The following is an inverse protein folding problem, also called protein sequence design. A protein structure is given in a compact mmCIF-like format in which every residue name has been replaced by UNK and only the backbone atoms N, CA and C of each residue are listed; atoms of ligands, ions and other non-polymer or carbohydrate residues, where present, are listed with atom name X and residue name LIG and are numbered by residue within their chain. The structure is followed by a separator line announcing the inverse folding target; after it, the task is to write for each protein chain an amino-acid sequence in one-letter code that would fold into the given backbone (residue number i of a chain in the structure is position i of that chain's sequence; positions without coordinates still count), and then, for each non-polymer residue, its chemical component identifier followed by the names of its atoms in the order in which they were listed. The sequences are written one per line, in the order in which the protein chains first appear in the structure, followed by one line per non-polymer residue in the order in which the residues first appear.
data_IF_375606943627
#
_entry.id   IF_375606943627
#
_cell.length_a   1.000
_cell.length_b   1.000
_cell.length_c   1.000
_cell.angle_alpha   90.00
_cell.angle_beta   90.00
_cell.angle_gamma   90.00
#
_symmetry.space_group_name_H-M   'P 1'
#
loop_
_entity.id
_entity.type
_entity.pdbx_description
1 polymer ?
#
# COMPACT_ATOMS: atom_id res chain seq x y z
N UNK A 1 -9.56 -32.08 24.47
CA UNK A 1 -10.97 -31.84 23.47
C UNK A 1 -11.16 -30.05 23.13
N UNK A 2 -10.86 -29.85 22.28
CA UNK A 2 -10.52 -27.90 22.11
C UNK A 2 -12.78 -27.51 22.35
N UNK A 3 -12.82 -26.65 22.78
CA UNK A 3 -14.31 -26.37 23.15
C UNK A 3 -14.73 -25.74 21.64
N UNK A 4 -16.09 -25.73 21.24
CA UNK A 4 -16.39 -25.27 19.85
C UNK A 4 -16.59 -24.21 19.26
N UNK A 5 -15.99 -23.85 18.78
CA UNK A 5 -15.97 -22.34 18.66
C UNK A 5 -16.92 -21.94 17.67
N UNK A 6 -17.85 -23.06 16.97
CA UNK A 6 -19.15 -22.22 16.07
C UNK A 6 -19.91 -21.72 17.12
N UNK A 7 -19.89 -21.37 17.96
CA UNK A 7 -20.79 -20.48 19.06
C UNK A 7 -20.34 -19.06 18.81
N UNK A 8 -19.58 -18.66 18.56
CA UNK A 8 -18.91 -17.01 17.92
C UNK A 8 -19.91 -16.57 17.09
N UNK A 9 -20.11 -15.15 17.34
CA UNK A 9 -20.44 -14.28 16.07
C UNK A 9 -19.76 -12.89 16.06
N UNK A 10 -19.28 -13.30 15.35
CA UNK A 10 -17.77 -11.91 14.63
C UNK A 10 -19.06 -10.69 14.19
N UNK A 11 -17.97 -9.76 13.98
CA UNK A 11 -19.17 -8.26 13.11
C UNK A 11 -18.58 -8.84 11.73
N UNK A 12 -17.55 -9.21 11.41
CA UNK A 12 -16.80 -9.40 10.42
C UNK A 12 -16.32 -8.65 9.41
N UNK A 13 -15.00 -8.68 8.50
CA UNK A 13 -14.46 -7.83 7.89
C UNK A 13 -15.39 -6.72 7.13
N UNK A 14 -15.83 -7.49 6.52
CA UNK A 14 -17.01 -6.44 5.44
C UNK A 14 -17.49 -5.34 6.59
N UNK A 15 -18.51 -6.09 7.26
CA UNK A 15 -18.84 -4.86 8.00
C UNK A 15 -18.38 -3.77 9.12
N UNK A 16 -17.16 -4.50 9.49
CA UNK A 16 -16.05 -3.18 9.95
C UNK A 16 -15.82 -2.52 8.86
N UNK A 17 -15.48 -2.90 7.87
CA UNK A 17 -14.66 -1.22 7.00
C UNK A 17 -15.99 -0.58 6.47
N UNK A 18 -17.16 -1.04 6.17
CA UNK A 18 -18.66 -0.61 6.36
C UNK A 18 -18.81 0.52 7.06
N UNK A 19 -18.79 0.16 8.41
CA UNK A 19 -18.88 0.40 9.87
C UNK A 19 -18.13 1.65 10.07
N UNK A 20 -16.88 1.25 9.37
CA UNK A 20 -16.03 2.12 9.56
C UNK A 20 -16.00 3.78 8.49
N UNK A 21 -16.08 3.19 7.17
CA UNK A 21 -16.53 4.57 6.31
C UNK A 21 -17.74 5.54 6.33
N UNK A 22 -18.66 4.51 7.22
CA UNK A 22 -19.87 5.21 7.51
C UNK A 22 -19.87 6.32 8.71
N UNK A 23 -19.10 6.20 9.45
CA UNK A 23 -19.14 6.67 10.94
C UNK A 23 -17.97 7.61 10.76
N UNK A 24 -16.80 7.20 9.85
CA UNK A 24 -15.67 8.30 9.81
C UNK A 24 -16.00 8.80 8.16
N UNK A 25 -16.68 8.80 7.85
CA UNK A 25 -17.00 9.77 6.21
C UNK A 25 -16.30 10.61 6.52
N UNK A 26 -16.95 11.66 7.18
CA UNK A 26 -16.83 13.66 7.44
C UNK A 26 -15.11 13.49 7.56
N UNK A 27 -14.04 12.47 8.02
CA UNK A 27 -13.26 12.85 8.14
C UNK A 27 -11.98 12.46 6.98
N UNK A 28 -12.83 11.90 6.34
CA UNK A 28 -12.49 11.41 4.33
C UNK A 28 -10.84 10.71 4.58
N UNK A 29 -10.90 9.35 5.42
CA UNK A 29 -9.26 8.75 5.86
C UNK A 29 -9.13 8.77 3.67
N UNK A 30 -8.15 8.19 3.83
CA UNK A 30 -6.88 8.05 2.90
C UNK A 30 -7.05 6.44 2.58
N UNK A 31 -6.61 5.61 3.76
CA UNK A 31 -6.60 4.57 3.80
C UNK A 31 -7.79 4.03 4.53
N UNK A 32 -8.31 2.75 4.05
CA UNK A 32 -8.89 2.11 5.31
C UNK A 32 -8.20 0.48 5.04
N UNK A 33 -7.12 0.07 6.21
CA UNK A 33 -6.89 -1.65 5.83
C UNK A 33 -7.81 -2.06 5.74
N UNK A 34 -7.74 -3.80 4.92
CA UNK A 34 -8.62 -4.65 5.04
C UNK A 34 -8.65 -4.72 6.55
N UNK A 35 -10.01 -5.24 6.98
CA UNK A 35 -9.89 -5.43 8.52
C UNK A 35 -9.64 -6.88 8.60
N UNK A 36 -9.70 -7.41 9.38
CA UNK A 36 -8.78 -8.74 10.03
C UNK A 36 -9.66 -9.20 10.98
N UNK A 37 -10.51 -10.65 10.70
CA UNK A 37 -10.48 -11.18 11.49
C UNK A 37 -10.07 -12.96 11.56
N UNK A 38 -9.59 -12.61 12.84
CA UNK A 38 -8.52 -13.88 13.24
C UNK A 38 -9.50 -15.16 13.52
N UNK A 39 -8.69 -16.53 13.05
CA UNK A 39 -9.28 -17.27 13.72
C UNK A 39 -9.96 -17.53 15.18
N UNK A 40 -10.55 -18.42 15.29
CA UNK A 40 -11.00 -18.64 16.90
C UNK A 40 -9.66 -19.06 17.75
N UNK A 41 -9.50 -18.29 19.02
CA UNK A 41 -8.83 -18.76 19.99
C UNK A 41 -9.53 -19.20 21.11
N UNK A 42 -9.14 -19.94 22.18
CA UNK A 42 -9.73 -19.99 23.40
C UNK A 42 -8.52 -19.96 24.63
N UNK A 43 -9.77 -18.78 25.82
CA UNK A 43 -8.19 -18.18 26.94
C UNK A 43 -9.70 -19.39 28.23
N UNK A 44 -9.08 -20.02 28.82
CA UNK A 44 -9.85 -20.47 30.18
C UNK A 44 -10.66 -21.52 29.58
N UNK A 45 -10.82 -21.67 28.45
CA UNK A 45 -11.68 -23.01 28.01
C UNK A 45 -12.79 -22.52 27.56
N UNK A 46 -13.21 -20.72 27.57
CA UNK A 46 -13.64 -20.18 26.78
C UNK A 46 -13.01 -19.73 25.22
N UNK A 47 -14.50 -20.22 24.04
CA UNK A 47 -13.78 -19.74 22.89
C UNK A 47 -14.02 -18.07 22.59
N UNK A 48 -13.10 -17.62 21.97
CA UNK A 48 -12.65 -16.10 21.53
C UNK A 48 -12.14 -16.01 20.07
N UNK A 49 -12.89 -15.00 19.29
CA UNK A 49 -12.16 -14.34 18.28
C UNK A 49 -11.82 -12.63 18.53
N UNK A 50 -10.96 -12.39 17.57
CA UNK A 50 -10.13 -11.38 17.54
C UNK A 50 -10.42 -10.52 16.20
N UNK A 51 -10.84 -9.28 16.35
CA UNK A 51 -11.41 -8.80 14.58
C UNK A 51 -10.26 -7.14 14.68
N UNK A 52 -10.00 -6.71 13.57
CA UNK A 52 -8.99 -5.61 14.13
C UNK A 52 -9.35 -4.35 12.67
N UNK A 53 -9.48 -3.46 12.46
CA UNK A 53 -9.66 -2.41 11.70
C UNK A 53 -8.94 -1.38 12.07
N UNK A 54 -8.15 -0.97 10.73
CA UNK A 54 -7.22 0.14 10.91
C UNK A 54 -7.37 1.32 9.79
N UNK A 55 -7.60 2.40 10.18
CA UNK A 55 -7.93 3.37 9.33
C UNK A 55 -6.69 4.59 9.25
N UNK A 56 -6.57 5.06 8.12
CA UNK A 56 -5.07 6.13 8.17
C UNK A 56 -5.24 7.32 7.29
N UNK A 57 -5.11 7.91 7.72
CA UNK A 57 -4.85 9.46 6.81
C UNK A 57 -6.42 10.41 6.78
N UNK A 58 -6.72 11.36 6.14
CA UNK A 58 -7.81 12.40 6.14
C UNK A 58 -7.28 13.37 6.68
N UNK A 59 -8.07 13.67 7.39
CA UNK A 59 -8.44 15.20 7.97
C UNK A 59 -8.30 14.67 9.63
N UNK A 60 -7.24 13.71 10.21
CA UNK A 60 -7.04 13.32 10.94
C UNK A 60 -5.33 13.68 11.34
N UNK A 61 -5.62 14.21 12.34
CA UNK A 61 -4.84 15.15 12.99
C UNK A 61 -3.15 14.34 13.28
N UNK A 62 -2.05 14.33 12.50
CA UNK A 62 -0.91 13.71 12.53
C UNK A 62 -0.24 13.82 14.14
N UNK A 63 -0.19 14.99 14.72
CA UNK A 63 0.23 15.43 15.99
C UNK A 63 -0.21 14.70 17.20
N UNK A 64 -1.57 13.77 17.22
CA UNK A 64 -1.98 13.50 18.36
C UNK A 64 -1.94 11.60 18.48
N UNK A 65 -1.98 11.36 19.54
CA UNK A 65 -2.25 9.78 19.95
C UNK A 65 -3.20 9.49 18.63
N UNK A 66 -3.04 8.11 18.48
CA UNK A 66 -3.99 7.45 17.80
C UNK A 66 -5.72 6.75 18.48
N UNK A 67 -6.49 7.10 17.74
CA UNK A 67 -7.92 6.50 18.71
C UNK A 67 -7.99 5.61 18.32
N UNK A 68 -8.31 4.63 19.77
CA UNK A 68 -8.57 3.34 19.61
C UNK A 68 -10.27 3.43 20.24
N UNK A 69 -10.82 2.69 19.08
CA UNK A 69 -12.21 2.01 19.19
C UNK A 69 -12.11 0.75 19.99
N UNK A 70 -13.15 0.61 21.24
CA UNK A 70 -12.56 -0.64 21.73
C UNK A 70 -14.11 -1.04 21.77
N UNK A 71 -14.18 -2.35 21.24
CA UNK A 71 -15.35 -3.39 21.45
C UNK A 71 -15.06 -4.95 22.22
N UNK A 72 -16.12 -4.90 23.03
CA UNK A 72 -16.75 -6.40 23.21
C UNK A 72 -17.33 -6.78 23.19
N UNK A 73 -17.87 -7.89 22.38
CA UNK A 73 -18.94 -8.47 21.79
C UNK A 73 -20.04 -7.73 21.22
N UNK A 74 -19.43 -6.58 20.26
CA UNK A 74 -20.41 -5.74 19.32
C UNK A 74 -20.69 -4.75 20.47
N UNK A 75 -20.41 -4.25 21.52
CA UNK A 75 -20.81 -3.25 22.48
C UNK A 75 -19.50 -2.27 22.90
N UNK A 76 -19.81 -0.88 22.46
CA UNK A 76 -18.07 -0.57 22.64
C UNK A 76 -18.50 0.34 24.20
N UNK A 77 -16.62 -0.19 24.29
CA UNK A 77 -16.25 -0.14 25.49
C UNK A 77 -15.65 1.79 25.66
N UNK A 78 -16.37 2.46 25.98
CA UNK A 78 -15.85 3.82 26.27
C UNK A 78 -15.17 4.27 27.38
N UNK A 79 -15.37 3.86 28.50
CA UNK A 79 -14.77 4.17 29.79
C UNK A 79 -13.38 3.67 30.37
N UNK A 80 -12.33 3.87 31.25
CA UNK A 80 -11.62 3.26 31.26
C UNK A 80 -10.16 2.75 30.68
N UNK A 81 -10.17 3.66 29.56
CA UNK A 81 -8.98 2.89 28.51
C UNK A 81 -7.64 2.56 29.26
N UNK A 82 -7.05 2.98 29.81
CA UNK A 82 -5.63 2.77 30.20
C UNK A 82 -5.81 1.15 31.01
N UNK A 83 -6.64 1.08 31.46
CA UNK A 83 -6.87 -0.42 32.39
C UNK A 83 -7.32 -1.51 31.09
N UNK A 84 -7.53 -1.07 30.33
CA UNK A 84 -7.84 -2.17 29.41
C UNK A 84 -7.22 -3.53 28.24
N UNK A 85 -6.88 -4.30 28.17
CA UNK A 85 -6.41 -5.15 27.42
C UNK A 85 -6.17 -4.63 25.89
N UNK A 86 -7.50 -4.15 25.72
CA UNK A 86 -7.18 -4.22 24.10
C UNK A 86 -5.93 -2.71 24.15
N UNK A 87 -6.37 -1.50 24.97
CA UNK A 87 -5.08 -0.40 24.46
C UNK A 87 -4.23 -0.71 24.93
N UNK A 88 -3.55 -1.65 26.28
CA UNK A 88 -2.52 -1.99 25.97
C UNK A 88 -1.97 -2.82 24.83
N UNK A 89 -2.70 -3.82 24.74
CA UNK A 89 -2.28 -4.49 23.55
C UNK A 89 -1.64 -3.36 22.24
N UNK A 90 -2.66 -2.61 21.85
CA UNK A 90 -1.54 -1.69 21.15
C UNK A 90 -1.20 -0.78 21.37
N UNK A 91 -0.66 -0.95 22.56
CA UNK A 91 0.22 0.29 22.77
C UNK A 91 1.80 -0.51 23.30
N UNK A 92 1.85 -2.12 23.10
CA UNK A 92 2.38 -2.79 23.16
C UNK A 92 3.30 -3.11 21.82
N UNK A 93 2.61 -2.99 20.81
CA UNK A 93 3.18 -3.31 19.43
C UNK A 93 4.19 -1.89 19.10
N UNK A 94 5.36 -2.35 18.52
CA UNK A 94 5.97 -1.44 17.83
C UNK A 94 5.96 -0.57 16.46
N UNK A 95 4.70 0.35 16.52
CA UNK A 95 4.27 1.09 15.93
C UNK A 95 5.13 1.39 14.66
N UNK A 96 6.54 1.76 14.98
CA UNK A 96 7.91 2.35 14.67
C UNK A 96 8.29 1.53 13.16
N UNK A 97 7.81 0.74 13.35
CA UNK A 97 8.32 -0.48 12.24
C UNK A 97 7.29 -0.12 11.60
N UNK A 98 6.43 -0.15 11.81
CA UNK A 98 4.96 0.17 10.41
C UNK A 98 4.72 1.42 9.94
N UNK A 99 5.53 2.34 10.27
CA UNK A 99 5.24 3.85 9.88
C UNK A 99 4.27 4.62 10.65
N UNK A 100 3.73 4.39 12.21
CA UNK A 100 3.33 5.18 12.73
C UNK A 100 4.83 5.97 13.83
N UNK A 101 4.26 7.18 14.69
CA UNK A 101 5.32 7.77 15.46
C UNK A 101 4.99 7.01 16.72
N UNK A 102 6.41 6.59 17.80
CA UNK A 102 5.87 6.24 19.37
C UNK A 102 6.76 6.76 20.08
N UNK A 103 6.87 7.47 20.63
CA UNK A 103 7.91 8.78 21.51
C UNK A 103 8.11 7.60 22.74
N UNK A 104 9.96 7.35 23.04
CA UNK A 104 9.93 6.53 23.97
C UNK A 104 9.40 4.58 23.76
N UNK A 105 8.59 4.48 22.68
CA UNK A 105 8.99 2.64 22.42
C UNK A 105 7.84 2.10 23.25
N UNK A 106 7.15 2.41 24.04
CA UNK A 106 6.09 2.12 24.73
C UNK A 106 4.56 2.90 25.19
N UNK A 107 3.60 2.19 24.61
CA UNK A 107 2.57 3.73 24.66
C UNK A 107 1.90 3.24 24.15
N UNK A 108 0.56 4.02 23.43
CA UNK A 108 0.28 4.40 22.38
C UNK A 108 0.73 5.05 21.16
N UNK A 109 0.53 4.94 20.06
CA UNK A 109 1.05 5.40 19.14
C UNK A 109 0.63 6.44 18.35
N UNK A 110 1.35 7.60 17.97
CA UNK A 110 1.40 8.90 17.42
C UNK A 110 0.62 8.94 16.12
N UNK A 111 0.11 9.82 15.83
CA UNK A 111 -0.40 9.45 13.96
C UNK A 111 -1.70 9.72 13.47
N UNK A 112 -1.78 10.27 12.23
CA UNK A 112 -3.14 10.03 11.84
C UNK A 112 -3.62 8.47 11.12
N UNK A 113 -4.12 8.17 12.27
CA UNK A 113 -4.71 6.77 12.14
C UNK A 113 -5.46 6.56 13.68
N UNK A 114 -6.60 5.74 13.31
CA UNK A 114 -7.66 5.15 14.19
C UNK A 114 -7.74 3.77 14.35
N UNK A 115 -7.69 2.88 15.34
CA UNK A 115 -7.59 1.32 15.35
C UNK A 115 -8.66 0.90 15.77
N UNK A 116 -9.23 0.39 15.51
CA UNK A 116 -10.46 -0.69 16.17
C UNK A 116 -9.92 -2.12 16.48
N UNK A 117 -10.32 -1.68 17.48
CA UNK A 117 -10.22 -3.56 17.93
C UNK A 117 -11.44 -3.87 18.67
N UNK A 118 -11.81 -5.02 18.26
CA UNK A 118 -13.04 -6.02 18.95
C UNK A 118 -12.73 -7.39 19.45
N UNK A 119 -12.86 -7.62 20.63
CA UNK A 119 -12.70 -8.83 20.90
C UNK A 119 -14.44 -9.69 21.16
N UNK A 120 -14.42 -10.71 20.35
CA UNK A 120 -16.14 -11.74 20.89
C UNK A 120 -15.55 -12.95 21.56
N UNK A 121 -16.37 -12.85 22.64
CA UNK A 121 -16.16 -14.32 23.41
C UNK A 121 -18.05 -14.66 24.01
N UNK A 122 -18.08 -15.79 24.51
CA UNK A 122 -19.13 -16.79 25.06
C UNK A 122 -19.02 -15.88 26.89
N UNK A 123 -17.65 -15.59 26.92
CA UNK A 123 -17.41 -15.08 29.00
C UNK A 123 -16.28 -13.93 27.91
N UNK A 124 -16.51 -12.95 28.52
CA UNK A 124 -15.44 -11.68 27.94
C UNK A 124 -15.08 -11.44 29.44
N UNK A 125 -13.75 -11.46 29.79
CA UNK A 125 -12.81 -11.14 31.30
C UNK A 125 -13.22 -10.28 31.31
N UNK A 126 -14.15 -9.36 32.46
CA UNK A 126 -14.13 -7.74 32.23
C UNK A 126 -13.19 -7.51 33.70
N UNK A 127 -12.74 -6.25 33.90
CA UNK A 127 -11.63 -5.98 35.14
C UNK A 127 -12.77 -5.26 36.27
N UNK A 128 -13.90 -5.38 35.97
CA UNK A 128 -15.10 -4.62 37.06
C UNK A 128 -16.35 -5.28 36.25
N UNK A 129 -17.62 -5.50 37.18
CA UNK A 129 -18.57 -6.01 37.17
C UNK A 129 -19.44 -4.60 36.15
N UNK A 130 -18.83 -3.49 36.31
CA UNK A 130 -19.21 -2.26 35.25
C UNK A 130 -18.97 -2.61 33.93
N UNK A 131 -18.71 -3.74 33.06
CA UNK A 131 -17.94 -4.25 31.92
C UNK A 131 -17.18 -2.84 30.87
N UNK A 132 -16.49 -2.05 31.70
CA UNK A 132 -15.86 -1.36 30.91
C UNK A 132 -14.70 -1.65 30.35
N UNK A 133 -14.00 -2.54 30.57
CA UNK A 133 -12.54 -2.74 30.44
C UNK A 133 -12.51 -4.19 30.42
N UNK A 134 -11.66 -4.72 29.39
CA UNK A 134 -11.19 -6.16 29.59
C UNK A 134 -9.69 -6.07 30.46
N UNK A 135 -10.23 -7.41 31.25
CA UNK A 135 -9.02 -8.08 31.50
C UNK A 135 -7.88 -8.41 30.92
N UNK A 136 -6.23 -8.18 31.43
CA UNK A 136 -4.82 -8.43 30.25
C UNK A 136 -5.14 -10.74 30.91
N UNK A 137 -5.44 -10.46 29.95
CA UNK A 137 -5.14 -11.98 29.68
C UNK A 137 -3.94 -12.40 28.90
N UNK A 138 -2.96 -13.63 29.16
CA UNK A 138 -2.03 -13.37 28.40
C UNK A 138 -2.42 -14.61 27.04
N UNK A 139 -3.32 -14.96 26.75
CA UNK A 139 -4.07 -15.75 25.36
C UNK A 139 -4.45 -14.60 24.55
N UNK A 140 -5.42 -13.90 25.43
CA UNK A 140 -5.88 -13.06 24.52
C UNK A 140 -4.84 -11.69 24.17
N UNK A 141 -4.10 -11.21 25.01
CA UNK A 141 -2.84 -10.23 24.84
C UNK A 141 -2.09 -10.69 23.55
N UNK A 142 -1.54 -12.24 23.69
CA UNK A 142 -1.09 -12.95 22.06
C UNK A 142 -1.45 -12.68 21.43
N UNK A 143 -2.75 -13.15 20.98
CA UNK A 143 -4.24 -12.91 19.97
C UNK A 143 -4.15 -11.24 19.31
N UNK A 144 -4.40 -10.93 20.61
CA UNK A 144 -4.21 -9.29 19.78
C UNK A 144 -3.15 -9.14 19.11
N UNK A 145 -2.13 -8.82 20.02
CA UNK A 145 -0.72 -8.55 19.17
C UNK A 145 -0.45 -9.18 18.09
N UNK A 146 -1.05 -10.44 17.59
CA UNK A 146 -0.70 -11.09 16.40
C UNK A 146 -1.79 -10.43 15.38
N UNK A 147 -2.72 -10.10 16.22
CA UNK A 147 -3.72 -9.56 14.97
C UNK A 147 -2.84 -7.91 14.77
N UNK A 148 -2.65 -7.26 15.59
CA UNK A 148 -2.27 -5.76 15.35
C UNK A 148 -1.12 -6.07 14.80
N UNK A 149 0.17 -6.69 14.76
CA UNK A 149 1.09 -6.99 13.65
C UNK A 149 0.93 -7.17 12.47
N UNK A 150 -0.46 -7.98 11.75
CA UNK A 150 -0.77 -8.22 10.66
C UNK A 150 -1.82 -7.13 10.01
N UNK A 151 -2.28 -6.56 10.86
CA UNK A 151 -2.63 -4.78 10.27
C UNK A 151 -1.76 -3.65 10.11
N UNK A 152 -1.03 -3.92 11.20
CA UNK A 152 -0.03 -3.11 10.82
C UNK A 152 1.51 -2.90 9.42
N UNK A 153 1.66 -4.53 9.53
CA UNK A 153 1.89 -5.21 8.08
C UNK A 153 1.53 -4.15 6.78
N UNK A 154 -0.30 -4.50 6.86
CA UNK A 154 -1.02 -3.57 5.49
C UNK A 154 -1.26 -2.24 5.47
N UNK A 155 -0.78 -1.85 6.88
CA UNK A 155 -0.99 -0.31 6.46
C UNK A 155 1.37 0.29 6.32
N UNK A 156 2.22 -0.76 6.82
CA UNK A 156 3.37 -0.14 6.17
C UNK A 156 3.51 -0.19 4.83
N UNK A 157 2.85 -1.45 4.14
CA UNK A 157 2.58 -1.52 2.64
C UNK A 157 2.36 -0.16 1.86
N UNK A 158 1.18 0.01 2.20
CA UNK A 158 0.45 1.51 2.13
C UNK A 158 0.83 2.69 2.12
N UNK A 159 1.82 2.82 2.76
CA UNK A 159 2.43 4.13 3.33
C UNK A 159 4.34 4.24 3.01
N UNK A 160 4.50 3.10 2.45
CA UNK A 160 5.64 2.81 1.57
C UNK A 160 5.57 2.82 0.11
N UNK A 161 4.63 2.25 -0.59
CA UNK A 161 3.66 2.78 -1.51
C UNK A 161 3.57 4.09 -2.17
N UNK A 162 3.05 5.32 -0.74
CA UNK A 162 2.72 5.79 -1.00
C UNK A 162 3.72 7.29 -1.35
N UNK A 163 4.95 6.70 0.03
CA UNK A 163 6.11 7.40 0.00
C UNK A 163 7.31 7.43 -1.67
N UNK A 164 7.19 6.21 -1.98
CA UNK A 164 7.53 5.92 -3.53
C UNK A 164 7.10 6.57 -4.54
N UNK A 165 5.55 6.51 -4.82
CA UNK A 165 4.83 7.38 -5.40
C UNK A 165 5.25 8.72 -5.02
N UNK A 166 5.37 8.97 -4.11
CA UNK A 166 5.10 10.49 -3.96
C UNK A 166 7.04 11.16 -4.71
N UNK A 167 8.00 10.39 -3.80
CA UNK A 167 9.15 10.94 -4.26
C UNK A 167 9.33 10.64 -6.27
N UNK A 168 8.63 9.25 -6.66
CA UNK A 168 8.70 9.23 -8.14
C UNK A 168 7.87 10.45 -9.22
N UNK A 169 6.71 10.97 -8.43
CA UNK A 169 6.35 11.65 -9.30
C UNK A 169 6.97 13.00 -8.67
N UNK A 170 7.52 13.62 -8.08
CA UNK A 170 8.04 14.62 -7.77
C UNK A 170 9.91 14.42 -8.85
N UNK A 171 10.31 13.30 -8.96
CA UNK A 171 11.17 13.22 -9.91
C UNK A 171 10.70 13.35 -11.44
N UNK A 172 9.45 13.12 -11.79
CA UNK A 172 9.06 13.36 -12.75
C UNK A 172 8.63 14.18 -13.05
N UNK A 173 7.89 14.84 -12.15
CA UNK A 173 7.69 16.54 -12.33
C UNK A 173 8.55 17.13 -12.50
N UNK A 174 9.93 17.53 -12.06
CA UNK A 174 10.98 18.20 -11.84
C UNK A 174 11.54 17.44 -13.70
N UNK A 175 11.99 16.66 -13.79
CA UNK A 175 11.93 16.09 -15.01
C UNK A 175 11.46 16.53 -16.43
N UNK A 176 9.95 16.60 -16.51
CA UNK A 176 9.21 17.14 -17.18
C UNK A 176 9.56 18.92 -17.57
N UNK A 177 9.49 19.31 -16.33
CA UNK A 177 9.69 21.14 -15.93
C UNK A 177 11.12 21.42 -16.74
N UNK A 178 12.39 20.60 -16.35
CA UNK A 178 13.64 21.29 -16.39
C UNK A 178 14.52 20.85 -17.76
N UNK A 179 13.80 19.42 -18.48
CA UNK A 179 14.40 19.37 -19.42
C UNK A 179 14.43 19.89 -20.97
N UNK A 180 12.91 20.08 -21.18
CA UNK A 180 12.70 21.40 -22.24
C UNK A 180 13.50 22.49 -21.99
N UNK A 181 13.62 23.15 -21.03
CA UNK A 181 14.16 24.43 -20.98
C UNK A 181 15.49 24.58 -20.43
N UNK A 182 16.18 23.35 -20.11
CA UNK A 182 17.65 22.68 -20.64
C UNK A 182 17.69 22.63 -22.50
N UNK A 183 16.64 22.00 -23.05
CA UNK A 183 17.12 21.65 -24.37
C UNK A 183 17.54 23.32 -25.04
N UNK A 184 15.77 24.21 -24.51
CA UNK A 184 15.77 25.65 -25.71
C UNK A 184 16.73 26.15 -25.42
N UNK A 185 17.49 26.31 -24.08
CA UNK A 185 18.64 27.22 -23.59
C UNK A 185 20.04 26.93 -24.27
N UNK A 186 19.99 25.29 -24.02
CA UNK A 186 21.41 24.63 -25.22
C UNK A 186 21.49 24.81 -26.54
N UNK A 187 19.72 25.06 -27.32
CA UNK A 187 19.60 25.06 -28.51
C UNK A 187 20.22 26.63 -28.71
N UNK A 188 19.51 27.36 -27.92
CA UNK A 188 19.65 28.79 -28.19
C UNK A 188 21.18 29.34 -28.60
N UNK A 189 21.95 28.60 -27.39
CA UNK A 189 23.41 29.10 -27.02
C UNK A 189 24.31 28.16 -27.93
N UNK A 190 23.50 27.17 -29.09
CA UNK A 190 24.84 26.73 -30.26
C UNK A 190 23.56 27.35 -31.38
N UNK A 191 22.96 27.56 -31.33
CA UNK A 191 21.85 28.08 -32.52
C UNK A 191 21.69 26.79 -33.61
N UNK A 192 21.02 25.70 -33.04
CA UNK A 192 21.08 24.61 -33.28
C UNK A 192 19.23 24.22 -32.80
N UNK A 193 18.87 23.35 -33.29
CA UNK A 193 17.29 23.23 -33.44
C UNK A 193 17.26 22.29 -31.81
N UNK A 194 16.05 22.55 -31.55
CA UNK A 194 15.87 21.63 -30.31
C UNK A 194 15.51 20.50 -30.41
N UNK A 195 16.79 19.40 -29.64
CA UNK A 195 16.79 17.78 -29.74
C UNK A 195 15.33 17.35 -29.50
N UNK A 196 15.43 15.77 -29.82
CA UNK A 196 14.24 15.16 -29.24
C UNK A 196 14.86 14.53 -27.96
N UNK A 197 13.65 14.51 -27.20
CA UNK A 197 13.69 14.79 -25.93
C UNK A 197 13.47 13.12 -25.57
N UNK A 198 13.04 12.28 -26.31
CA UNK A 198 12.12 11.31 -26.06
C UNK A 198 13.63 9.92 -25.02
N UNK A 199 14.52 10.33 -26.32
CA UNK A 199 16.32 9.40 -25.77
C UNK A 199 16.45 10.12 -24.21
N UNK A 200 16.60 10.87 -24.20
CA UNK A 200 17.06 11.49 -23.38
C UNK A 200 16.29 10.95 -21.81
N UNK A 201 14.94 11.48 -21.98
CA UNK A 201 13.39 11.02 -20.36
C UNK A 201 14.10 9.41 -20.16
N UNK A 202 13.78 8.97 -21.94
CA UNK A 202 14.07 7.15 -21.60
C UNK A 202 15.57 7.23 -20.66
N UNK A 203 16.31 7.07 -20.49
CA UNK A 203 17.66 7.17 -19.90
C UNK A 203 17.60 7.72 -18.72
N UNK A 204 16.97 8.90 -18.70
CA UNK A 204 16.56 8.84 -16.93
C UNK A 204 16.02 8.62 -16.10
N UNK A 205 14.68 8.16 -16.54
CA UNK A 205 13.81 7.57 -16.43
C UNK A 205 13.86 5.64 -15.88
N UNK A 206 13.87 5.09 -17.09
CA UNK A 206 14.34 3.72 -17.01
C UNK A 206 13.44 2.97 -16.39
N UNK A 207 12.16 3.14 -16.59
CA UNK A 207 11.32 2.71 -15.46
C UNK A 207 9.95 2.47 -16.68
N UNK A 208 8.73 1.53 -16.68
CA UNK A 208 7.46 1.42 -16.62
C UNK A 208 6.69 1.88 -16.08
N UNK A 209 6.11 2.98 -16.41
CA UNK A 209 5.03 4.45 -15.67
C UNK A 209 3.80 3.57 -16.03
N UNK A 210 2.84 3.09 -14.76
CA UNK A 210 1.78 3.08 -14.43
C UNK A 210 0.66 4.22 -14.36
N UNK A 211 -0.03 5.14 -14.69
CA UNK A 211 -0.79 5.88 -13.64
C UNK A 211 -1.96 5.21 -14.66
N UNK A 212 -3.40 6.04 -13.08
CA UNK A 212 -5.08 5.26 -13.48
C UNK A 212 -5.21 6.96 -12.85
N UNK A 213 -6.37 7.25 -13.82
CA UNK A 213 -7.19 8.30 -13.42
C UNK A 213 -8.48 7.41 -13.57
N UNK A 214 -9.49 7.89 -12.34
CA UNK A 214 -10.55 7.80 -11.85
C UNK A 214 -11.34 8.62 -11.91
N UNK A 215 -12.88 8.72 -12.51
CA UNK A 215 -13.34 9.59 -12.73
C UNK A 215 -15.36 9.33 -12.30
N UNK A 216 -15.63 10.08 -11.46
CA UNK A 216 -17.23 9.32 -10.93
C UNK A 216 -17.64 10.52 -11.99
N UNK A 217 -18.99 9.36 -12.52
CA UNK A 217 -20.33 10.05 -12.53
C UNK A 217 -21.48 10.41 -11.50
N UNK A 218 -22.11 11.16 -10.68
CA UNK A 218 -22.62 10.83 -9.99
C UNK A 218 -24.25 10.64 -10.52
N UNK A 219 -24.43 11.32 -11.63
CA UNK A 219 -25.76 10.80 -12.39
C UNK A 219 -26.37 9.37 -12.50
N UNK A 220 -25.18 8.28 -13.24
CA UNK A 220 -25.25 7.37 -13.43
C UNK A 220 -24.45 6.01 -12.18
N UNK A 221 -23.98 6.82 -11.24
CA UNK A 221 -23.62 5.83 -10.30
C UNK A 221 -22.08 5.17 -10.94
N UNK A 222 -21.68 5.32 -12.04
CA UNK A 222 -20.48 4.93 -12.47
C UNK A 222 -19.08 5.74 -12.18
N UNK A 223 -17.96 4.71 -12.20
CA UNK A 223 -17.04 5.14 -12.47
C UNK A 223 -16.26 4.61 -13.45
N UNK A 224 -15.31 6.13 -14.08
CA UNK A 224 -14.81 5.39 -15.64
C UNK A 224 -13.17 5.70 -15.18
N UNK A 225 -13.19 4.05 -15.35
CA UNK A 225 -11.16 4.32 -14.86
C UNK A 225 -10.32 4.01 -16.13
N UNK A 226 -8.83 4.92 -16.24
CA UNK A 226 -8.11 4.83 -17.50
C UNK A 226 -7.07 4.19 -16.47
N UNK A 227 -6.76 3.41 -17.39
CA UNK A 227 -4.83 3.20 -16.96
C UNK A 227 -4.11 3.61 -17.50
N UNK A 228 -3.07 4.24 -17.60
CA UNK A 228 -2.14 4.33 -18.78
C UNK A 228 -0.79 4.09 -18.80
N UNK A 229 0.11 3.02 -19.44
CA UNK A 229 1.33 2.32 -18.85
C UNK A 229 2.38 3.04 -20.20
N UNK A 230 3.02 3.84 -19.82
CA UNK A 230 4.29 4.34 -20.56
C UNK A 230 5.37 3.37 -19.93
N UNK A 231 5.92 3.16 -21.30
CA UNK A 231 7.66 2.49 -21.09
C UNK A 231 8.16 3.69 -21.50
N UNK A 232 8.84 4.12 -20.45
CA UNK A 232 10.13 4.74 -20.15
C UNK A 232 11.37 3.92 -20.26
N UNK A 233 11.35 2.88 -20.90
CA UNK A 233 12.92 2.27 -20.45
C UNK A 233 13.59 2.10 -21.90
N UNK A 234 14.82 1.47 -22.19
CA UNK A 234 15.47 2.02 -23.60
C UNK A 234 14.99 0.86 -24.11
N UNK A 235 14.65 -0.29 -24.03
CA UNK A 235 14.26 -1.46 -24.33
C UNK A 235 12.46 -1.84 -24.42
N UNK A 236 12.08 -2.52 -25.57
CA UNK A 236 10.29 -2.82 -25.56
C UNK A 236 10.24 -4.06 -24.46
N UNK A 237 9.38 -3.69 -23.13
CA UNK A 237 8.98 -4.72 -22.51
C UNK A 237 7.64 -5.47 -22.76
N UNK A 238 7.31 -6.48 -22.43
CA UNK A 238 6.26 -7.35 -21.91
C UNK A 238 6.04 -7.31 -20.40
N UNK A 239 4.63 -7.12 -20.59
CA UNK A 239 4.44 -7.34 -19.09
C UNK A 239 3.08 -7.40 -18.65
N UNK A 240 2.41 -8.44 -18.21
CA UNK A 240 1.40 -8.43 -17.63
C UNK A 240 0.64 -7.41 -16.09
N UNK A 241 -0.69 -6.99 -16.53
CA UNK A 241 -1.20 -5.75 -15.39
C UNK A 241 -2.39 -7.02 -15.00
N UNK A 242 -2.56 -7.44 -13.77
CA UNK A 242 -3.46 -7.26 -13.14
C UNK A 242 -3.92 -6.55 -12.25
N UNK A 243 -5.66 -6.55 -12.27
CA UNK A 243 -6.29 -5.62 -11.76
C UNK A 243 -6.97 -6.46 -10.33
N UNK A 244 -7.01 -6.13 -9.50
CA UNK A 244 -8.26 -6.97 -8.03
C UNK A 244 -9.59 -5.72 -8.16
N UNK A 245 -10.80 -6.03 -8.58
CA UNK A 245 -12.17 -5.73 -8.07
C UNK A 245 -12.66 -5.96 -6.69
N UNK A 246 -12.63 -4.96 -6.30
CA UNK A 246 -13.93 -5.51 -4.98
C UNK A 246 -14.79 -6.50 -5.02
N UNK A 247 -14.86 -6.94 -3.92
CA UNK A 247 -15.81 -8.50 -4.07
C UNK A 247 -17.27 -8.46 -4.62
N UNK A 248 -17.16 -9.27 -5.78
CA UNK A 248 -18.94 -8.78 -6.42
C UNK A 248 -19.85 -7.77 -7.13
N UNK A 249 -17.95 -7.31 -7.63
CA UNK A 249 -18.33 -6.43 -8.26
C UNK A 249 -17.83 -6.82 -9.96
N UNK A 250 -18.23 -6.08 -11.30
CA UNK A 250 -17.95 -6.60 -12.57
C UNK A 250 -17.96 -5.58 -13.21
N UNK A 251 -16.76 -5.57 -14.06
CA UNK A 251 -16.26 -4.59 -14.93
C UNK A 251 -17.07 -4.63 -15.94
N UNK A 252 -17.99 -3.60 -16.34
CA UNK A 252 -18.01 -3.38 -18.29
C UNK A 252 -17.38 -2.48 -18.73
N UNK A 253 -17.51 -2.67 -20.35
CA UNK A 253 -17.09 -1.91 -21.46
C UNK A 253 -15.41 -1.84 -21.58
N UNK A 254 -14.86 -3.18 -20.75
CA UNK A 254 -13.69 -3.38 -20.92
C UNK A 254 -12.57 -3.54 -21.98
N UNK A 255 -11.70 -2.38 -22.66
CA UNK A 255 -11.01 -2.39 -23.72
C UNK A 255 -9.45 -2.14 -23.45
N UNK A 256 -8.31 -2.74 -23.48
CA UNK A 256 -8.76 -3.84 -24.52
C UNK A 256 -9.29 -5.63 -24.00
N UNK A 257 -9.68 -6.23 -24.51
CA UNK A 257 -10.63 -7.34 -23.78
C UNK A 257 -9.27 -8.07 -22.80
N UNK A 258 -9.47 -8.36 -21.91
CA UNK A 258 -8.74 -8.72 -21.14
C UNK A 258 -8.53 -10.56 -21.10
N UNK A 259 -7.43 -10.85 -20.68
CA UNK A 259 -7.18 -12.75 -20.97
C UNK A 259 -7.55 -13.51 -19.84
N UNK A 260 -7.84 -12.81 -18.82
CA UNK A 260 -8.61 -13.69 -17.36
C UNK A 260 -9.33 -12.92 -17.17
N UNK A 261 -10.58 -13.65 -16.90
CA UNK A 261 -11.31 -12.45 -15.78
C UNK A 261 -11.76 -14.04 -14.92
N UNK A 262 -11.02 -13.91 -13.43
CA UNK A 262 -11.97 -15.09 -12.52
C UNK A 262 -13.17 -14.38 -11.12
N UNK A 263 -13.74 -14.89 -10.96
CA UNK A 263 -14.92 -15.11 -10.52
C UNK A 263 -14.50 -14.56 -8.80
N UNK A 264 -13.16 -14.44 -8.27
CA UNK A 264 -12.52 -14.16 -7.13
C UNK A 264 -12.54 -12.39 -7.79
N UNK A 265 -12.87 -11.74 -8.59
CA UNK A 265 -12.43 -10.07 -9.04
C UNK A 265 -11.35 -10.23 -9.68
N UNK A 266 -10.23 -10.97 -9.95
CA UNK A 266 -9.14 -10.77 -10.35
C UNK A 266 -9.84 -10.50 -12.25
N UNK A 267 -9.18 -9.91 -12.24
CA UNK A 267 -8.85 -9.01 -14.08
C UNK A 267 -6.97 -9.37 -14.66
N UNK A 268 -6.74 -9.99 -15.33
CA UNK A 268 -5.63 -9.86 -15.91
C UNK A 268 -5.13 -9.51 -17.60
N UNK A 269 -5.18 -8.80 -17.94
CA UNK A 269 -3.87 -8.36 -19.15
C UNK A 269 -2.93 -8.84 -19.35
N UNK A 270 -2.59 -9.73 -20.72
CA UNK A 270 -1.41 -9.76 -20.67
C UNK A 270 -1.21 -9.00 -22.64
N UNK A 271 -0.67 -7.81 -21.61
CA UNK A 271 -0.29 -6.51 -22.96
C UNK A 271 1.01 -7.45 -23.79
N UNK A 272 0.53 -6.56 -25.16
CA UNK A 272 1.65 -6.76 -26.01
C UNK A 272 3.02 -5.99 -25.52
N UNK A 273 4.15 -6.54 -26.46
CA UNK A 273 5.45 -5.37 -26.58
C UNK A 273 4.93 -4.02 -26.47
N UNK A 274 5.21 -2.93 -25.89
CA UNK A 274 5.25 -2.01 -25.43
C UNK A 274 6.91 -1.57 -25.78
N UNK A 275 6.71 -0.72 -27.25
CA UNK A 275 8.03 0.00 -27.56
C UNK A 275 8.35 0.99 -26.32
N UNK A 276 9.91 1.51 -26.78
CA UNK A 276 9.99 2.70 -25.50
C UNK A 276 9.54 3.84 -26.05
N UNK A 277 8.93 4.31 -25.08
CA UNK A 277 8.45 5.64 -25.35
C UNK A 277 6.78 5.76 -25.47
N UNK A 278 6.34 4.46 -25.86
CA UNK A 278 5.02 4.46 -25.99
C UNK A 278 3.90 4.10 -25.18
N UNK A 279 2.68 4.51 -25.32
CA UNK A 279 1.92 4.09 -24.13
C UNK A 279 0.71 3.00 -24.67
N UNK A 280 0.16 2.34 -23.90
CA UNK A 280 -0.71 1.51 -23.72
C UNK A 280 -1.81 2.28 -23.02
N UNK A 281 -3.15 2.08 -23.33
CA UNK A 281 -4.24 2.76 -22.27
C UNK A 281 -5.05 1.50 -22.23
N UNK A 282 -6.06 1.17 -20.75
CA UNK A 282 -6.85 0.09 -20.45
C UNK A 282 -7.90 1.24 -19.99
N UNK A 283 -8.98 1.12 -20.41
CA UNK A 283 -9.95 1.98 -20.04
C UNK A 283 -11.52 0.59 -19.40
N UNK A 284 -11.78 0.79 -18.14
CA UNK A 284 -13.27 -0.09 -18.25
C UNK A 284 -14.14 0.94 -16.83
N UNK A 285 -15.39 0.45 -16.86
CA UNK A 285 -16.12 1.14 -16.07
C UNK A 285 -16.83 0.66 -14.98
N UNK A 286 -17.13 0.63 -14.00
CA UNK A 286 -17.51 -0.09 -12.81
C UNK A 286 -18.93 0.87 -12.66
N UNK A 287 -19.70 -0.38 -12.15
CA UNK A 287 -21.40 0.27 -12.35
C UNK A 287 -21.37 -0.21 -10.50
N UNK A 288 -21.92 0.50 -9.79
CA UNK A 288 -23.00 0.25 -8.38
C UNK A 288 -22.39 0.82 -7.03
N UNK A 289 -20.65 1.60 -7.56
CA UNK A 289 -20.29 2.05 -6.10
C UNK A 289 -20.53 3.66 -6.17
N UNK A 290 -20.49 3.86 -4.98
CA UNK A 290 -20.37 4.97 -4.59
C UNK A 290 -18.87 6.47 -4.99
N UNK A 291 -18.89 7.80 -4.83
CA UNK A 291 -17.78 8.08 -5.62
C UNK A 291 -16.12 7.82 -4.14
N UNK A 292 -17.00 7.59 -3.37
CA UNK A 292 -15.92 7.19 -1.86
C UNK A 292 -15.44 5.92 -1.74
N UNK A 293 -16.26 4.95 -2.50
CA UNK A 293 -16.20 3.63 -2.36
C UNK A 293 -15.18 2.97 -3.56
N UNK A 294 -14.32 3.66 -4.16
CA UNK A 294 -13.34 3.32 -5.21
C UNK A 294 -12.27 4.32 -5.47
N UNK A 295 -11.48 4.82 -5.14
CA UNK A 295 -10.89 6.23 -5.13
C UNK A 295 -9.50 5.34 -5.48
N UNK A 296 -9.15 3.92 -5.46
CA UNK A 296 -7.54 3.54 -6.24
C UNK A 296 -7.91 2.06 -6.70
N UNK A 297 -7.29 1.85 -7.69
CA UNK A 297 -7.38 0.52 -8.00
C UNK A 297 -6.44 -0.38 -7.68
N UNK A 298 -6.25 -1.57 -6.89
CA UNK A 298 -5.00 -2.39 -6.69
C UNK A 298 -4.77 -3.04 -8.28
N UNK A 299 -3.71 -2.57 -8.77
CA UNK A 299 -2.98 -3.16 -9.43
C UNK A 299 -1.57 -3.93 -9.45
N UNK A 300 -1.36 -5.06 -9.81
CA UNK A 300 -0.42 -5.72 -9.75
C UNK A 300 0.20 -5.95 -11.47
N UNK A 301 1.41 -6.11 -11.35
CA UNK A 301 2.30 -6.77 -12.43
C UNK A 301 3.01 -8.02 -11.92
N UNK A 302 3.16 -8.74 -13.39
CA UNK A 302 3.47 -9.87 -13.45
C UNK A 302 4.70 -9.98 -14.72
N UNK A 303 5.47 -10.40 -15.08
CA UNK A 303 6.56 -10.85 -16.10
C UNK A 303 7.60 -9.89 -16.71
N UNK A 304 7.73 -8.64 -15.48
CA UNK A 304 8.60 -7.74 -15.81
C UNK A 304 9.45 -7.86 -13.99
N UNK A 305 10.67 -7.15 -13.97
CA UNK A 305 11.66 -6.55 -13.00
C UNK A 305 10.54 -5.48 -12.03
N UNK A 306 9.90 -5.95 -10.79
CA UNK A 306 9.08 -5.10 -10.04
C UNK A 306 9.81 -3.48 -9.93
N UNK A 307 11.23 -3.73 -9.56
CA UNK A 307 11.85 -2.64 -9.65
C UNK A 307 12.15 -1.52 -10.88
N UNK A 308 11.32 -1.90 -11.98
CA UNK A 308 11.52 -1.25 -13.40
C UNK A 308 9.70 -0.61 -13.42
N UNK A 309 9.08 -1.11 -12.48
CA UNK A 309 7.58 -0.74 -12.65
C UNK A 309 7.51 0.42 -11.92
N UNK A 310 6.39 1.28 -11.74
CA UNK A 310 6.00 2.56 -11.01
C UNK A 310 4.39 2.42 -10.99
N UNK A 311 3.67 2.09 -9.97
CA UNK A 311 2.22 2.69 -10.14
C UNK A 311 1.20 1.24 -9.94
N UNK A 312 2.16 0.40 -9.74
CA UNK A 312 1.39 -1.07 -9.69
C UNK A 312 2.92 -2.12 -8.74
N UNK A 313 2.10 -3.10 -8.01
CA UNK A 313 3.22 -3.89 -7.06
C UNK A 313 3.10 -5.15 -7.95
N UNK A 314 4.43 -5.95 -7.20
CA UNK A 314 4.68 -7.36 -8.07
C UNK A 314 3.64 -7.99 -7.32
N UNK A 315 3.54 -8.56 -8.94
CA UNK A 315 2.08 -9.93 -8.30
C UNK A 315 2.29 -10.85 -6.95
N UNK A 316 1.94 -10.73 -5.94
CA UNK A 316 1.88 -11.72 -4.46
C UNK A 316 1.86 -13.04 -4.59
N UNK A 317 3.81 -13.85 -4.39
CA UNK A 317 3.62 -14.85 -4.77
C UNK A 317 2.54 -16.27 -4.25
N UNK A 318 1.69 -16.17 -3.52
CA UNK A 318 0.09 -16.54 -2.77
C UNK A 318 -0.26 -16.82 -3.77
N UNK A 319 -0.42 -15.08 -4.81
CA UNK A 319 -1.33 -15.27 -5.86
C UNK A 319 -0.52 -16.31 -7.39
N UNK A 320 0.54 -16.14 -7.44
CA UNK A 320 0.82 -17.09 -8.35
C UNK A 320 2.37 -17.86 -8.65
N UNK A 321 2.99 -18.89 -9.42
CA UNK A 321 3.99 -19.00 -10.27
C UNK A 321 5.00 -19.87 -9.46
N UNK A 322 5.25 -21.03 -9.97
CA UNK A 322 6.60 -21.83 -9.91
C UNK A 322 7.82 -21.10 -10.63
N UNK A 323 8.43 -20.45 -9.28
CA UNK A 323 9.72 -19.93 -9.98
C UNK A 323 10.85 -20.60 -11.40
N UNK A 324 10.76 -22.09 -11.22
CA UNK A 324 11.49 -22.75 -12.02
C UNK A 324 12.37 -22.17 -13.79
N UNK A 325 11.31 -21.38 -14.07
CA UNK A 325 12.32 -20.78 -15.96
C UNK A 325 12.70 -19.43 -15.83
N UNK A 326 13.67 -19.25 -14.79
CA UNK A 326 13.75 -17.39 -15.31
C UNK A 326 15.43 -17.66 -14.67
N UNK A 327 15.96 -18.74 -14.49
CA UNK A 327 17.73 -19.26 -14.35
C UNK A 327 18.29 -19.87 -15.72
N UNK A 328 17.36 -19.52 -17.27
CA UNK A 328 17.63 -19.97 -18.25
C UNK A 328 18.32 -18.87 -19.66
N UNK A 329 18.70 -17.47 -18.72
CA UNK A 329 19.33 -16.83 -20.06
C UNK A 329 20.51 -15.67 -18.87
N UNK A 330 21.42 -16.10 -18.27
CA UNK A 330 22.22 -14.93 -17.58
C UNK A 330 23.29 -15.57 -18.74
N UNK A 331 23.36 -14.30 -20.17
CA UNK A 331 25.07 -14.35 -20.61
C UNK A 331 25.21 -13.23 -20.15
N UNK A 332 27.11 -13.86 -20.22
CA UNK A 332 27.86 -13.63 -19.16
C UNK A 332 28.09 -11.97 -19.15
N UNK A 333 28.34 -11.42 -18.29
CA UNK A 333 29.08 -9.85 -17.40
C UNK A 333 30.38 -10.31 -17.55
N UNK A 334 30.79 -9.53 -18.27
CA UNK A 334 32.83 -9.73 -17.98
C UNK A 334 33.34 -9.31 -17.09
N UNK A 335 34.16 -9.59 -16.24
CA UNK A 335 34.79 -9.36 -15.45
C UNK A 335 35.19 -7.70 -15.18
N UNK A 336 34.99 -7.08 -13.82
CA UNK A 336 35.24 -6.08 -13.87
C UNK A 336 36.94 -6.05 -13.40
N UNK A 337 37.77 -4.80 -14.55
CA UNK A 337 38.88 -4.62 -14.57
C UNK A 337 39.18 -3.86 -12.80
N UNK A 338 40.27 -4.32 -12.39
CA UNK A 338 41.16 -3.97 -11.40
C UNK A 338 41.08 -2.54 -10.74
N UNK A 339 40.23 -1.75 -9.90
CA UNK A 339 40.41 -0.61 -9.55
C UNK A 339 41.81 0.76 -9.52
N UNK A 340 41.97 1.05 -10.48
CA UNK A 340 42.60 2.02 -10.17
C UNK A 340 42.69 3.21 -9.78
N UNK A 341 43.30 3.66 -8.11
CA UNK A 341 43.52 4.43 -7.16
C UNK A 341 42.52 5.41 -7.65
N UNK A 342 41.94 6.07 -6.39
CA UNK A 342 41.08 7.20 -5.87
C UNK A 342 42.35 8.40 -5.71
N UNK A 343 42.74 9.30 -6.67
CA UNK A 343 43.22 10.67 -6.33
C UNK A 343 42.10 11.48 -5.40
N UNK A 344 43.19 11.93 -4.17
CA UNK A 344 42.21 12.34 -3.16
C UNK A 344 43.00 14.06 -3.60
N UNK A 345 41.90 14.97 -3.90
CA UNK A 345 41.59 15.93 -3.84
C UNK A 345 41.96 17.20 -2.41
N UNK A 346 42.09 17.02 -1.62
CA UNK A 346 42.42 17.41 -0.24
C UNK A 346 44.09 17.95 0.12
N UNK A 347 44.70 18.19 -0.55
CA UNK A 347 46.04 19.26 -0.18
C UNK A 347 46.49 19.82 -0.99
N UNK A 348 46.01 21.08 -1.30
CA UNK A 348 47.37 22.15 -1.84
C UNK A 348 47.15 23.75 -0.79
N UNK A 349 47.51 23.24 0.25
CA UNK A 349 47.94 24.53 0.89
C UNK A 349 49.61 24.79 0.40
N UNK A 350 49.77 26.01 -0.02
CA UNK A 350 51.39 26.60 -0.05
C UNK A 350 52.09 26.17 -0.22
N UNK A 351 53.26 25.94 -0.69
CA UNK A 351 54.94 26.70 -0.78
C UNK A 351 55.00 27.73 -2.13
N UNK A 352 55.50 28.74 -1.44
CA UNK A 352 55.50 30.03 -2.41
C UNK A 352 57.21 29.83 -2.44
N UNK A 353 57.94 29.65 -3.85
CA UNK A 353 59.42 29.87 -3.85
C UNK A 353 60.07 30.84 -3.47
N UNK A 354 60.84 30.47 -2.78
CA UNK A 354 61.97 31.56 -2.64
C UNK A 354 63.14 30.71 -2.91
N UNK A 355 63.98 30.86 -4.16
CA UNK A 355 65.23 31.33 -4.85
C UNK A 355 65.18 31.27 -6.27
#
# INVERSE_FOLDING_TARGET
MSPPTDCLSPIGERLIKRGLKNVLGSLRPEFYAPPLTRDPAVYSGNPFQVEIGIVYGGDLPPDQTVEVLRFANRVPLLYQAGGCALTQAVGDVDWRRYGLEQRGGQGLPFGPAIILVHVCSTKVPYTSEAKEAVATTDEIMTELGLALKEGGRRLKTHLTKKVHRAKTKEKFEIVQLILPRIAEKSAKIVNKKIPALDATITKIMGVVWIDEQIAYDKKLKRHSVTINIHNFTSAGKKLNLHLLLPRGMEAKSIEPKPAEVRDDGKITWELKRIDSVTRASISFLLDGLDEAEYDESDLYVSGINPGLVIGAEPLPGDWELNYAEFEGEEGAVPEPAEEEGEIDYDETEESLEDD
#
